data_IF_521921606623
#
_entry.id   IF_521921606623
#
_cell.length_a   1.000
_cell.length_b   1.000
_cell.length_c   1.000
_cell.angle_alpha   90.00
_cell.angle_beta   90.00
_cell.angle_gamma   90.00
#
_symmetry.space_group_name_H-M   'P 1'
#
loop_
_entity.id
_entity.type
_entity.pdbx_description
1 polymer ?
#
# COMPACT_ATOMS: atom_id res chain seq x y z
N UNK A 1 -12.02 29.19 -19.92
CA UNK A 1 -11.75 28.29 -19.37
C UNK A 1 -12.67 27.18 -18.40
N UNK A 2 -13.45 26.44 -19.14
CA UNK A 2 -14.24 25.32 -18.35
C UNK A 2 -13.97 24.57 -17.34
N UNK A 3 -14.21 24.95 -16.27
CA UNK A 3 -13.97 23.77 -14.66
C UNK A 3 -14.22 22.51 -15.28
N UNK A 4 -13.36 21.52 -15.71
CA UNK A 4 -14.26 20.17 -15.21
C UNK A 4 -14.07 19.73 -14.28
N UNK A 5 -15.76 18.96 -13.89
CA UNK A 5 -15.70 18.84 -12.70
C UNK A 5 -15.36 17.19 -12.38
N UNK A 6 -14.88 16.61 -11.72
CA UNK A 6 -15.14 15.32 -11.42
C UNK A 6 -15.31 14.34 -10.64
N UNK A 7 -16.11 15.14 -9.86
CA UNK A 7 -17.46 14.48 -9.24
C UNK A 7 -18.67 15.62 -9.20
N UNK A 8 -19.74 15.38 -9.47
CA UNK A 8 -21.13 15.55 -9.49
C UNK A 8 -22.07 14.70 -8.78
N UNK A 9 -23.02 15.33 -7.54
CA UNK A 9 -24.28 15.19 -7.21
C UNK A 9 -25.50 15.21 -8.43
N UNK A 10 -25.95 13.99 -8.13
CA UNK A 10 -26.88 13.70 -9.31
C UNK A 10 -28.11 13.35 -8.12
N UNK A 11 -29.55 14.13 -8.55
CA UNK A 11 -31.32 13.13 -7.99
C UNK A 11 -31.25 12.45 -9.32
N UNK A 12 -32.44 11.42 -8.54
CA UNK A 12 -33.27 10.71 -9.13
C UNK A 12 -34.55 10.72 -8.42
N UNK A 13 -35.88 11.01 -8.91
CA UNK A 13 -36.89 11.11 -8.28
C UNK A 13 -37.52 9.58 -8.47
N UNK A 14 -37.88 9.30 -7.29
CA UNK A 14 -38.40 7.93 -6.85
C UNK A 14 -39.90 8.14 -6.67
N UNK A 15 -41.05 7.13 -6.49
CA UNK A 15 -42.05 7.43 -6.33
C UNK A 15 -42.68 8.05 -4.56
N UNK A 16 -41.49 7.36 -4.09
CA UNK A 16 -41.70 7.72 -2.31
C UNK A 16 -40.68 8.69 -1.68
N UNK A 17 -39.67 9.29 -2.56
CA UNK A 17 -38.72 10.44 -2.08
C UNK A 17 -37.45 10.74 -3.55
N UNK A 18 -36.68 11.30 -3.09
CA UNK A 18 -35.81 12.14 -3.82
C UNK A 18 -34.12 11.17 -3.32
N UNK A 19 -33.78 10.33 -4.46
CA UNK A 19 -32.62 9.10 -4.22
C UNK A 19 -31.16 10.32 -4.81
N UNK A 20 -30.90 10.85 -3.65
CA UNK A 20 -29.21 11.59 -4.18
C UNK A 20 -28.17 10.73 -4.06
N UNK A 21 -27.36 11.29 -4.97
CA UNK A 21 -26.03 10.12 -5.51
C UNK A 21 -24.79 11.06 -5.40
N UNK A 22 -23.81 10.80 -4.72
CA UNK A 22 -22.63 11.15 -5.43
C UNK A 22 -22.18 10.13 -6.80
N UNK A 23 -21.58 11.18 -7.89
CA UNK A 23 -21.25 10.34 -8.86
C UNK A 23 -19.80 10.44 -9.13
N UNK A 24 -19.01 9.53 -9.33
CA UNK A 24 -17.29 9.90 -10.32
C UNK A 24 -17.49 10.14 -11.80
N UNK A 25 -16.96 11.04 -12.18
CA UNK A 25 -17.10 11.38 -13.83
C UNK A 25 -15.67 10.62 -13.97
N UNK A 26 -16.28 9.99 -15.57
CA UNK A 26 -14.69 9.73 -15.93
C UNK A 26 -13.67 10.00 -16.14
N UNK A 27 -13.72 11.40 -16.18
CA UNK A 27 -12.56 12.48 -16.60
C UNK A 27 -12.19 12.73 -14.76
N UNK A 28 -12.92 12.26 -13.76
CA UNK A 28 -12.00 11.65 -12.08
C UNK A 28 -11.54 10.33 -12.09
N UNK A 29 -11.30 9.68 -13.09
CA UNK A 29 -10.89 8.04 -13.15
C UNK A 29 -9.36 8.37 -13.54
N UNK A 30 -8.50 8.01 -13.04
CA UNK A 30 -6.86 8.03 -13.98
C UNK A 30 -7.25 6.33 -14.25
N UNK A 31 -6.81 6.50 -15.55
CA UNK A 31 -5.82 4.56 -15.52
C UNK A 31 -4.18 5.13 -15.40
N UNK A 32 -3.72 4.48 -14.40
CA UNK A 32 -2.01 4.69 -14.11
C UNK A 32 -1.48 4.24 -15.36
N UNK A 33 -0.81 4.43 -16.11
CA UNK A 33 0.42 3.72 -17.53
C UNK A 33 1.44 2.95 -15.92
N UNK A 34 1.76 3.27 -14.75
CA UNK A 34 2.56 2.69 -13.77
C UNK A 34 2.23 2.69 -12.51
N UNK A 35 2.06 1.76 -11.60
CA UNK A 35 1.59 1.76 -10.43
C UNK A 35 2.58 2.96 -9.34
N UNK A 36 3.62 3.21 -9.61
CA UNK A 36 4.52 3.85 -9.28
C UNK A 36 4.19 5.58 -9.22
N UNK A 37 3.44 5.51 -10.54
CA UNK A 37 3.14 7.51 -11.33
C UNK A 37 1.85 7.59 -10.21
N UNK A 38 2.55 8.05 -9.29
CA UNK A 38 1.71 9.34 -8.61
C UNK A 38 0.84 10.40 -8.83
N UNK A 39 -0.12 10.79 -9.06
CA UNK A 39 -0.72 12.18 -9.86
C UNK A 39 -1.01 12.56 -9.06
N UNK A 40 0.03 14.22 -8.94
CA UNK A 40 -0.16 15.18 -8.03
C UNK A 40 -1.59 16.05 -8.62
N UNK A 41 -2.09 16.14 -9.81
CA UNK A 41 -3.52 16.76 -10.11
C UNK A 41 -4.38 16.78 -8.93
N UNK A 42 -4.90 15.40 -8.87
CA UNK A 42 -5.85 15.40 -8.00
C UNK A 42 -5.79 15.21 -6.66
N UNK A 43 -5.28 16.44 -5.83
CA UNK A 43 -5.25 16.33 -4.34
C UNK A 43 -6.17 16.74 -4.10
N UNK A 44 -7.43 17.69 -4.24
CA UNK A 44 -7.97 18.07 -3.57
C UNK A 44 -9.79 17.34 -3.94
N UNK A 45 -9.68 16.52 -5.00
CA UNK A 45 -10.83 15.78 -5.25
C UNK A 45 -10.47 14.38 -4.81
N UNK A 46 -9.26 13.91 -4.69
CA UNK A 46 -9.08 13.00 -3.69
C UNK A 46 -9.27 13.08 -2.08
N UNK A 47 -8.80 14.41 -1.68
CA UNK A 47 -9.27 14.42 -0.34
C UNK A 47 -11.03 14.09 0.16
N UNK A 48 -11.42 15.01 -0.94
CA UNK A 48 -13.28 14.84 -0.94
C UNK A 48 -13.67 13.67 -0.94
N UNK A 49 -12.95 12.48 -1.79
CA UNK A 49 -13.04 10.89 -2.07
C UNK A 49 -12.24 10.07 -0.60
N UNK A 50 -11.86 11.16 0.10
CA UNK A 50 -11.31 9.85 1.15
C UNK A 50 -12.16 10.49 2.07
N UNK A 51 -12.64 11.26 2.36
CA UNK A 51 -13.93 11.39 3.78
C UNK A 51 -14.95 11.16 3.22
N UNK A 52 -15.34 10.60 1.54
CA UNK A 52 -16.36 10.61 1.24
C UNK A 52 -16.42 8.38 1.76
N UNK A 53 -15.28 8.34 1.52
CA UNK A 53 -14.60 6.81 1.54
C UNK A 53 -14.79 6.38 3.12
N UNK A 54 -14.20 7.53 4.03
CA UNK A 54 -14.52 6.63 5.19
C UNK A 54 -15.41 6.98 6.05
N UNK A 55 -16.52 7.78 5.49
CA UNK A 55 -18.16 8.26 6.14
C UNK A 55 -18.57 6.97 5.55
N UNK A 56 -18.68 6.20 4.23
CA UNK A 56 -19.44 5.59 3.93
C UNK A 56 -18.64 3.95 3.41
N UNK A 57 -17.58 3.46 4.05
CA UNK A 57 -16.88 2.38 4.12
C UNK A 57 -15.77 2.16 5.33
N UNK A 58 -15.95 3.12 6.33
CA UNK A 58 -14.79 3.28 7.59
C UNK A 58 -13.42 3.03 6.95
N UNK A 59 -12.86 3.70 5.80
CA UNK A 59 -11.71 3.75 5.30
C UNK A 59 -10.68 4.40 6.25
N UNK A 60 -9.66 3.27 6.15
CA UNK A 60 -8.31 4.45 7.24
C UNK A 60 -7.87 5.36 5.83
N UNK A 61 -8.09 6.25 6.12
CA UNK A 61 -7.16 7.62 5.31
C UNK A 61 -6.53 7.35 6.40
N UNK A 62 -4.84 7.57 6.61
CA UNK A 62 -3.96 7.83 7.18
C UNK A 62 -4.00 9.61 7.27
N UNK A 63 -3.82 9.83 8.34
CA UNK A 63 -3.47 11.60 8.76
C UNK A 63 -2.54 12.27 8.13
N UNK A 64 -2.30 12.23 6.84
CA UNK A 64 -1.22 12.76 6.01
C UNK A 64 -1.89 14.14 6.22
N UNK A 65 -0.76 14.82 7.51
CA UNK A 65 -0.25 16.01 7.74
C UNK A 65 0.12 16.89 6.81
N UNK A 66 -1.13 17.41 6.06
CA UNK A 66 -0.53 18.18 4.65
C UNK A 66 -0.18 19.59 5.18
N UNK A 67 1.09 20.01 5.69
CA UNK A 67 1.52 21.41 5.77
C UNK A 67 1.19 22.42 6.37
N UNK A 68 0.93 21.94 7.39
CA UNK A 68 0.96 23.18 8.74
C UNK A 68 2.18 22.61 9.17
N UNK A 69 3.31 23.40 9.72
CA UNK A 69 4.82 23.39 10.09
C UNK A 69 4.18 22.97 11.78
N UNK A 70 3.77 22.09 12.14
CA UNK A 70 3.50 21.37 13.58
C UNK A 70 5.52 21.14 13.28
N UNK A 71 6.15 22.38 14.06
CA UNK A 71 6.60 21.92 15.37
C UNK A 71 6.84 20.47 15.36
N UNK A 72 7.00 19.62 14.83
CA UNK A 72 7.58 18.10 15.33
C UNK A 72 8.60 18.43 16.69
N UNK A 73 8.21 18.39 17.24
CA UNK A 73 8.83 18.41 19.00
C UNK A 73 9.61 17.51 19.25
N UNK A 74 11.00 17.44 18.14
CA UNK A 74 12.16 17.05 17.97
C UNK A 74 12.55 16.33 19.11
N UNK A 75 12.22 16.75 20.08
CA UNK A 75 12.65 16.59 21.98
C UNK A 75 12.02 15.23 22.30
N UNK A 76 10.84 14.90 21.92
CA UNK A 76 9.57 14.18 22.63
C UNK A 76 9.82 13.04 21.79
N UNK A 77 10.00 12.12 20.36
CA UNK A 77 10.31 11.34 19.72
C UNK A 77 12.01 11.40 19.36
N UNK A 78 12.77 11.04 20.19
CA UNK A 78 13.82 9.94 19.74
C UNK A 78 12.53 8.72 18.97
N UNK A 79 12.15 8.58 18.43
CA UNK A 79 11.62 7.42 17.23
C UNK A 79 12.74 6.47 18.03
N UNK A 80 11.86 5.07 18.75
CA UNK A 80 12.49 4.47 19.00
C UNK A 80 13.15 3.51 18.42
N UNK A 81 14.07 3.61 17.59
CA UNK A 81 15.05 2.78 16.40
C UNK A 81 15.26 1.44 16.64
N UNK A 82 15.51 1.58 18.25
CA UNK A 82 15.44 0.35 19.04
C UNK A 82 14.38 -1.28 18.51
N UNK A 83 13.22 -0.48 18.86
CA UNK A 83 12.15 -0.83 18.58
C UNK A 83 11.69 -1.67 17.25
N UNK A 84 12.25 -0.35 16.46
CA UNK A 84 12.30 -0.70 14.52
C UNK A 84 12.91 -1.82 14.83
N UNK A 85 14.47 -1.44 15.01
CA UNK A 85 15.01 -2.59 14.53
C UNK A 85 14.79 -3.84 14.89
N UNK A 86 14.36 -4.13 16.41
CA UNK A 86 13.81 -5.53 17.02
C UNK A 86 12.50 -5.77 16.08
N UNK A 87 11.64 -5.14 15.78
CA UNK A 87 10.37 -5.56 14.88
C UNK A 87 11.00 -6.19 13.13
N UNK A 88 12.20 -5.34 13.16
CA UNK A 88 12.46 -6.12 11.74
C UNK A 88 13.59 -6.95 11.83
N UNK A 89 14.34 -6.82 12.50
CA UNK A 89 14.90 -8.20 13.43
C UNK A 89 13.80 -9.65 13.65
N UNK A 90 13.02 -9.28 14.30
CA UNK A 90 12.30 -10.46 14.55
C UNK A 90 11.08 -11.19 13.33
N UNK A 91 10.97 -10.23 12.31
CA UNK A 91 10.30 -10.60 11.30
C UNK A 91 11.42 -11.57 10.23
N UNK A 92 12.52 -10.90 9.94
CA UNK A 92 13.24 -11.64 9.24
C UNK A 92 13.79 -13.19 9.84
N UNK A 93 13.99 -13.15 11.11
CA UNK A 93 14.54 -14.78 11.64
C UNK A 93 13.01 -15.53 11.42
N UNK A 94 11.86 -14.87 11.79
CA UNK A 94 10.24 -16.01 11.72
C UNK A 94 10.57 -17.02 9.79
N UNK A 95 11.02 -15.32 9.17
CA UNK A 95 11.01 -15.79 7.63
C UNK A 95 11.48 -16.75 7.29
N UNK A 96 12.80 -16.76 8.14
CA UNK A 96 13.81 -17.58 8.44
C UNK A 96 13.59 -19.12 8.64
N UNK A 97 12.84 -19.44 9.33
CA UNK A 97 12.68 -20.70 10.28
C UNK A 97 11.75 -21.69 9.25
N UNK A 98 11.28 -21.26 8.13
CA UNK A 98 10.45 -22.12 7.24
C UNK A 98 10.82 -22.25 5.67
N UNK A 99 11.95 -21.57 5.64
CA UNK A 99 12.64 -21.70 4.06
C UNK A 99 13.18 -22.69 3.59
N UNK A 100 13.44 -23.28 2.45
CA UNK A 100 14.56 -24.14 1.85
C UNK A 100 15.89 -23.41 2.29
N UNK A 101 16.99 -24.77 3.01
CA UNK A 101 18.12 -24.20 3.02
C UNK A 101 18.80 -24.94 2.21
N UNK A 102 19.70 -23.81 1.64
CA UNK A 102 20.53 -24.16 0.43
C UNK A 102 21.84 -24.86 0.89
N UNK A 103 23.06 -25.58 0.29
CA UNK A 103 24.24 -26.10 0.50
C UNK A 103 24.65 -24.37 -0.10
N UNK A 104 25.22 -23.60 0.39
CA UNK A 104 25.88 -22.46 -0.29
C UNK A 104 27.61 -22.36 -0.42
N UNK A 105 28.26 -23.75 0.28
CA UNK A 105 29.65 -23.80 -0.20
C UNK A 105 30.28 -24.69 -0.90
N UNK A 106 29.99 -23.68 -1.40
CA UNK A 106 30.81 -24.59 -3.03
C UNK A 106 32.22 -24.74 -2.99
N UNK A 107 32.81 -25.71 -3.87
CA UNK A 107 34.34 -26.44 -3.84
C UNK A 107 34.77 -25.22 -4.29
N UNK A 108 35.13 -24.57 -4.92
CA UNK A 108 36.07 -23.37 -5.60
C UNK A 108 35.49 -22.18 -5.11
N UNK A 109 34.41 -21.81 -3.94
CA UNK A 109 34.51 -20.77 -2.97
C UNK A 109 35.53 -21.10 -2.36
N UNK A 110 37.02 -19.74 -2.16
CA UNK A 110 37.57 -19.85 -0.95
C UNK A 110 37.52 -18.16 -0.74
N UNK A 111 37.48 -17.81 0.42
CA UNK A 111 37.51 -18.57 1.77
C UNK A 111 36.36 -19.40 1.99
N UNK A 112 36.34 -20.41 3.00
CA UNK A 112 34.94 -20.89 3.52
C UNK A 112 33.96 -19.42 4.19
N UNK A 113 32.75 -20.06 4.02
CA UNK A 113 31.82 -18.95 4.23
C UNK A 113 31.71 -18.86 5.96
N UNK A 114 31.79 -18.00 6.57
CA UNK A 114 31.60 -17.60 8.09
C UNK A 114 29.63 -18.19 8.46
N UNK A 115 29.26 -18.68 9.20
CA UNK A 115 28.36 -19.30 9.64
C UNK A 115 27.19 -17.61 9.00
N UNK A 116 27.53 -16.75 9.26
CA UNK A 116 26.35 -15.10 9.27
C UNK A 116 26.38 -15.21 7.31
N UNK A 117 27.49 -15.74 6.78
CA UNK A 117 27.92 -15.41 5.25
C UNK A 117 27.28 -16.46 4.41
N UNK A 118 26.83 -17.41 5.14
CA UNK A 118 26.30 -18.71 4.62
C UNK A 118 25.01 -18.52 4.57
N UNK A 119 24.08 -17.61 5.89
CA UNK A 119 22.92 -17.19 6.11
C UNK A 119 22.88 -16.07 5.18
N UNK A 120 23.54 -15.30 5.05
CA UNK A 120 23.14 -14.16 4.14
C UNK A 120 23.20 -14.44 2.77
N UNK A 121 24.13 -15.74 1.85
CA UNK A 121 23.78 -16.21 1.09
C UNK A 121 22.54 -16.76 0.76
N UNK A 122 22.18 -17.70 2.01
CA UNK A 122 20.94 -18.24 1.55
C UNK A 122 19.95 -17.61 1.50
N UNK A 123 19.23 -15.89 2.20
CA UNK A 123 18.47 -15.37 2.04
C UNK A 123 18.60 -14.54 1.06
N UNK A 124 19.82 -14.21 0.19
CA UNK A 124 19.76 -13.91 -1.06
C UNK A 124 18.82 -15.10 -2.24
N UNK A 125 19.71 -16.40 -2.05
CA UNK A 125 19.07 -17.03 -3.22
C UNK A 125 17.79 -17.61 -2.88
N UNK A 126 17.16 -17.48 -1.89
CA UNK A 126 15.16 -17.22 -1.53
C UNK A 126 15.14 -16.39 -2.02
N UNK A 127 15.25 -15.09 -1.98
CA UNK A 127 14.44 -13.94 -2.66
C UNK A 127 15.12 -14.10 -4.21
N UNK A 128 15.75 -14.28 -4.40
CA UNK A 128 15.89 -14.58 -6.16
C UNK A 128 15.05 -15.42 -6.98
N UNK A 129 14.63 -16.48 -5.91
CA UNK A 129 13.74 -17.46 -6.08
C UNK A 129 12.53 -17.61 -6.03
N UNK A 130 12.35 -16.40 -5.02
CA UNK A 130 10.79 -16.47 -4.78
C UNK A 130 10.47 -15.29 -5.80
N UNK A 131 10.51 -14.43 -6.41
CA UNK A 131 10.26 -14.29 -7.88
C UNK A 131 10.31 -14.80 -8.64
N UNK A 132 10.88 -16.46 -8.87
CA UNK A 132 10.09 -17.13 -9.94
C UNK A 132 9.30 -17.66 -9.35
N UNK A 133 8.56 -17.90 -8.28
CA UNK A 133 7.44 -18.88 -7.45
C UNK A 133 5.97 -17.98 -7.57
N UNK A 134 6.39 -16.60 -7.46
CA UNK A 134 5.50 -15.82 -6.96
C UNK A 134 4.21 -15.64 -8.38
N UNK A 135 4.42 -16.51 -9.25
CA UNK A 135 3.99 -16.93 -10.49
C UNK A 135 2.32 -17.88 -9.33
N UNK A 136 2.77 -18.35 -8.88
CA UNK A 136 1.57 -19.13 -8.39
C UNK A 136 0.76 -18.58 -6.75
N UNK A 137 1.38 -17.91 -6.33
CA UNK A 137 0.57 -17.61 -5.28
C UNK A 137 0.20 -15.95 -5.68
N UNK A 138 -1.49 -15.97 -5.88
CA UNK A 138 -2.01 -14.71 -6.53
C UNK A 138 -2.66 -13.71 -4.62
N UNK A 139 -1.66 -13.63 -4.04
CA UNK A 139 -1.67 -12.75 -2.42
C UNK A 139 -1.80 -11.85 -2.58
N UNK A 140 -2.82 -10.44 -2.24
CA UNK A 140 -2.69 -9.23 -2.59
C UNK A 140 -1.56 -8.71 -1.80
N UNK A 141 -0.86 -7.29 -2.16
CA UNK A 141 0.25 -7.03 -2.01
C UNK A 141 0.15 -6.02 -0.38
N UNK A 142 0.44 -6.09 0.82
CA UNK A 142 -0.13 -5.70 1.86
C UNK A 142 -0.10 -3.92 1.97
N UNK A 143 0.11 -3.52 1.22
CA UNK A 143 0.22 -2.24 0.73
C UNK A 143 -1.49 -1.53 -0.09
N UNK A 144 -1.89 -2.81 -0.54
CA UNK A 144 -3.27 -2.59 -1.21
C UNK A 144 -4.58 -3.50 -0.53
N UNK A 145 -5.63 -2.59 -0.41
CA UNK A 145 -6.90 -3.23 0.58
C UNK A 145 -7.69 -3.59 -0.56
N UNK A 146 -8.18 -4.30 -0.02
CA UNK A 146 -9.73 -4.94 -0.65
C UNK A 146 -11.03 -4.09 -0.17
N UNK A 147 -12.16 -3.28 -0.53
CA UNK A 147 -13.37 -3.45 0.13
C UNK A 147 -14.60 -3.85 -1.12
N UNK A 148 -15.52 -3.97 -0.68
CA UNK A 148 -16.86 -4.48 -1.43
C UNK A 148 -17.94 -3.19 -1.51
N UNK A 149 -18.10 -2.47 -2.33
CA UNK A 149 -18.74 -1.47 -2.82
C UNK A 149 -20.25 -1.88 -2.30
N UNK A 150 -21.34 -1.00 -1.70
CA UNK A 150 -22.48 -1.09 -1.73
C UNK A 150 -23.09 -2.07 -2.70
N UNK A 151 -22.77 -1.82 -4.19
CA UNK A 151 -23.11 -2.52 -5.22
C UNK A 151 -22.66 -3.62 -5.29
N UNK A 152 -22.20 -4.55 -4.39
CA UNK A 152 -21.40 -6.10 -4.46
C UNK A 152 -19.93 -5.72 -4.93
N UNK A 153 -19.37 -4.91 -5.94
CA UNK A 153 -18.44 -4.87 -6.36
C UNK A 153 -16.95 -4.41 -5.80
N UNK A 154 -16.16 -5.78 -5.61
CA UNK A 154 -14.72 -5.80 -4.95
C UNK A 154 -13.99 -4.33 -6.04
N UNK A 155 -13.30 -3.88 -4.84
CA UNK A 155 -12.46 -2.84 -5.36
C UNK A 155 -11.13 -2.82 -4.93
N UNK A 156 -9.81 -2.60 -5.08
CA UNK A 156 -8.96 -2.92 -4.51
C UNK A 156 -7.95 -1.19 -4.48
N UNK A 157 -7.62 -0.74 -3.79
CA UNK A 157 -6.78 0.59 -3.44
C UNK A 157 -5.83 1.00 -2.18
N UNK A 158 -4.42 1.70 -2.52
CA UNK A 158 -3.48 1.59 -1.84
C UNK A 158 -3.83 3.02 -1.17
N UNK A 159 -3.58 2.62 0.70
CA UNK A 159 -3.91 4.13 1.26
C UNK A 159 -3.20 5.43 1.11
N UNK A 160 -1.91 4.68 1.08
CA UNK A 160 -0.81 5.43 0.91
C UNK A 160 -0.08 6.76 -0.54
N UNK A 161 -0.82 5.81 -1.80
CA UNK A 161 -0.78 6.57 -2.96
C UNK A 161 -2.04 6.77 -3.50
N UNK A 162 -3.10 7.07 -2.64
CA UNK A 162 -4.43 6.87 -3.25
C UNK A 162 -5.18 5.81 -4.61
N UNK A 163 -6.13 6.29 -5.24
CA UNK A 163 -6.95 5.38 -6.15
C UNK A 163 -6.37 6.23 -7.48
#
# INVERSE_FOLDING_TARGET
>A
MQKRSLVQLMHRQEERGVKVGVHLLEAGLVKPEFLSGGNARMKKANQLMQKLMEYFYDFIIPEVVEGEELECDTDLERQNVEEMYEHVRLQHQSEGVGGEIYDVQHQALIPVLRPYQSQAVNWMLRREKYRRSQETEQRLHFLWRDFVSLCGKKLFYNPFTGW
#
